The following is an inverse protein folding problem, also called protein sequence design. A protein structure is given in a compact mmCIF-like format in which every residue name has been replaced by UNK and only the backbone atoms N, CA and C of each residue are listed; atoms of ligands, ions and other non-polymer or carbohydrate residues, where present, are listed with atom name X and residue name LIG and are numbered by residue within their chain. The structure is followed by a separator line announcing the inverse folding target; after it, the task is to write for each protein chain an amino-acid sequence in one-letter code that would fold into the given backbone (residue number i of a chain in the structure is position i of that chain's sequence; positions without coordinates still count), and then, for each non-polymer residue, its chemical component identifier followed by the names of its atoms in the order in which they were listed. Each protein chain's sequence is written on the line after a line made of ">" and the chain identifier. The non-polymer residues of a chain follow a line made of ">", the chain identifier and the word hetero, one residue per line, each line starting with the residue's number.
data_IF_873179502549
#
_entry.id   IF_873179502549
#
_cell.length_a   1.000
_cell.length_b   1.000
_cell.length_c   1.000
_cell.angle_alpha   90.00
_cell.angle_beta   90.00
_cell.angle_gamma   90.00
#
_symmetry.space_group_name_H-M   'P 1'
#
loop_
_entity.id
_entity.type
_entity.pdbx_description
1 polymer ?
#
# COMPACT_ATOMS: atom_id res chain seq x y z
N UNK A 1 11.11 -4.07 -11.22
CA UNK A 1 10.38 -5.03 -9.91
C UNK A 1 11.37 -6.43 -9.75
N UNK A 2 11.64 -6.49 -8.38
CA UNK A 2 13.25 -7.08 -8.23
C UNK A 2 12.81 -8.37 -6.97
N UNK A 3 11.39 -8.12 -6.13
CA UNK A 3 10.33 -8.95 -5.64
C UNK A 3 9.94 -10.79 -6.55
N UNK A 4 10.16 -11.75 -6.01
CA UNK A 4 9.69 -13.09 -6.59
C UNK A 4 8.44 -12.96 -6.52
N UNK A 5 7.70 -12.36 -5.55
CA UNK A 5 6.42 -12.12 -4.74
C UNK A 5 5.72 -11.96 -6.41
N UNK A 6 6.27 -10.69 -6.72
CA UNK A 6 5.39 -9.61 -7.51
C UNK A 6 5.60 -9.68 -9.11
N UNK A 7 6.72 -11.14 -9.26
CA UNK A 7 7.18 -11.62 -10.14
C UNK A 7 5.90 -12.76 -10.77
N UNK A 8 5.65 -13.20 -9.73
CA UNK A 8 5.01 -14.52 -9.71
C UNK A 8 3.54 -14.33 -9.82
N UNK A 9 2.84 -12.79 -9.13
CA UNK A 9 1.73 -12.23 -9.12
C UNK A 9 1.83 -11.69 -10.66
N UNK A 10 2.61 -11.27 -11.68
CA UNK A 10 2.47 -10.47 -12.83
C UNK A 10 2.24 -12.24 -13.22
N UNK A 11 2.70 -12.79 -13.42
CA UNK A 11 2.64 -14.06 -14.64
C UNK A 11 1.45 -15.07 -13.56
N UNK A 12 0.91 -15.19 -13.13
CA UNK A 12 -0.50 -15.68 -12.28
C UNK A 12 -1.29 -14.65 -13.36
N UNK A 13 -1.51 -13.36 -13.13
CA UNK A 13 -2.70 -12.39 -13.92
C UNK A 13 -1.98 -12.54 -15.34
N UNK A 14 -1.03 -12.74 -16.00
CA UNK A 14 -1.08 -13.21 -17.51
C UNK A 14 -1.25 -14.85 -17.68
N UNK A 15 -1.62 -15.74 -16.64
CA UNK A 15 -2.21 -16.83 -17.21
C UNK A 15 -3.00 -16.84 -17.14
N UNK A 16 -3.57 -15.96 -16.16
CA UNK A 16 -5.61 -15.94 -15.84
C UNK A 16 -6.19 -15.51 -17.37
N UNK A 17 -5.20 -14.30 -17.53
CA UNK A 17 -5.57 -13.69 -18.97
C UNK A 17 -5.99 -14.33 -20.66
N UNK A 18 -4.80 -14.90 -20.47
CA UNK A 18 -4.23 -15.79 -21.80
C UNK A 18 -4.27 -16.88 -21.91
N UNK A 19 -4.61 -17.43 -20.86
CA UNK A 19 -4.65 -18.82 -20.70
C UNK A 19 -2.82 -20.03 -20.68
N UNK A 20 -2.87 -21.27 -20.61
CA UNK A 20 -1.43 -21.92 -20.81
C UNK A 20 -2.22 -22.86 -21.82
N UNK A 21 -0.85 -22.65 -22.79
CA UNK A 21 -0.23 -22.12 -23.58
C UNK A 21 -1.08 -20.32 -23.76
N UNK A 22 -0.17 -19.17 -23.86
CA UNK A 22 -0.50 -17.85 -23.89
C UNK A 22 -0.96 -17.44 -25.28
N UNK A 23 -2.45 -17.19 -25.66
CA UNK A 23 -3.08 -16.88 -26.66
C UNK A 23 -3.94 -15.67 -26.10
N UNK A 24 -4.13 -14.68 -27.41
CA UNK A 24 -5.14 -13.57 -27.46
C UNK A 24 -5.50 -14.27 -29.04
N UNK A 25 -6.47 -14.86 -28.77
CA UNK A 25 -7.19 -15.64 -29.93
C UNK A 25 -7.95 -14.41 -30.94
N UNK A 26 -8.09 -13.40 -30.19
CA UNK A 26 -8.68 -12.34 -31.11
C UNK A 26 -7.09 -11.38 -32.34
N UNK A 27 -6.20 -11.37 -31.40
CA UNK A 27 -4.89 -10.52 -31.85
C UNK A 27 -4.32 -11.93 -33.16
N UNK A 28 -4.72 -13.16 -33.06
CA UNK A 28 -3.97 -14.22 -34.01
C UNK A 28 -4.92 -14.24 -35.07
N UNK A 29 -6.10 -14.20 -34.78
CA UNK A 29 -7.00 -14.14 -36.30
C UNK A 29 -6.87 -12.66 -37.38
N UNK A 30 -7.00 -11.84 -36.50
CA UNK A 30 -7.43 -10.31 -37.01
C UNK A 30 -5.54 -9.42 -37.22
N UNK A 31 -4.74 -9.47 -36.61
CA UNK A 31 -3.68 -8.24 -37.22
C UNK A 31 -2.61 -9.29 -37.53
N UNK A 32 -1.91 -8.62 -38.10
CA UNK A 32 -0.92 -9.03 -39.11
C UNK A 32 0.11 -9.59 -37.77
N UNK A 33 1.00 -10.90 -37.91
CA UNK A 33 2.23 -11.08 -37.22
C UNK A 33 3.10 -9.91 -37.04
N UNK A 34 3.50 -8.90 -38.43
CA UNK A 34 4.07 -8.32 -38.93
C UNK A 34 3.96 -7.24 -37.92
N UNK A 35 2.93 -7.01 -37.98
CA UNK A 35 2.17 -5.23 -37.18
C UNK A 35 3.29 -4.75 -36.21
N UNK A 36 3.51 -3.68 -36.73
CA UNK A 36 4.33 -3.30 -35.06
C UNK A 36 3.81 -1.80 -34.88
N UNK A 37 3.23 -1.33 -33.20
CA UNK A 37 2.45 -0.71 -33.22
C UNK A 37 3.08 0.24 -31.84
N UNK A 38 3.00 1.76 -32.01
CA UNK A 38 3.26 2.87 -31.14
C UNK A 38 1.81 3.47 -30.34
N UNK A 39 2.26 3.55 -28.70
CA UNK A 39 1.17 3.99 -28.25
C UNK A 39 1.30 4.33 -26.78
N UNK A 40 0.64 5.10 -25.69
CA UNK A 40 1.20 5.40 -24.73
C UNK A 40 0.30 5.30 -23.70
N UNK A 41 0.26 5.48 -22.43
CA UNK A 41 -1.02 5.04 -20.90
C UNK A 41 -0.84 6.05 -20.81
N UNK A 42 -1.95 6.81 -20.07
CA UNK A 42 -2.47 8.22 -19.75
C UNK A 42 -3.44 7.95 -18.86
N UNK A 43 -4.11 8.95 -17.59
CA UNK A 43 -5.34 8.80 -16.80
C UNK A 43 -6.60 9.81 -17.87
N UNK A 44 -7.45 8.80 -17.50
CA UNK A 44 -8.77 9.52 -18.55
C UNK A 44 -9.14 10.66 -18.16
N UNK A 45 -9.83 10.64 -17.19
CA UNK A 45 -10.72 11.37 -16.13
C UNK A 45 -10.41 12.90 -15.29
N UNK A 46 -9.54 12.02 -14.00
CA UNK A 46 -8.72 12.67 -13.35
C UNK A 46 -7.35 13.00 -13.19
N UNK A 47 -6.91 13.95 -13.00
CA UNK A 47 -4.97 13.74 -12.77
C UNK A 47 -5.30 12.70 -11.17
N UNK A 48 -3.49 11.62 -11.28
CA UNK A 48 -3.44 11.15 -10.20
C UNK A 48 -2.21 10.97 -9.96
N UNK A 49 -1.59 10.48 -8.72
CA UNK A 49 -0.16 10.07 -8.95
C UNK A 49 -0.01 8.50 -8.97
N UNK A 50 1.22 8.43 -9.95
CA UNK A 50 1.43 7.61 -10.41
C UNK A 50 1.96 7.04 -9.60
N UNK A 51 1.75 5.36 -9.74
CA UNK A 51 1.85 4.07 -8.91
C UNK A 51 2.13 3.11 -9.94
N UNK A 52 3.32 1.97 -10.27
CA UNK A 52 3.08 0.93 -11.00
C UNK A 52 3.75 1.16 -13.03
N UNK A 53 3.54 2.47 -13.22
CA UNK A 53 4.75 2.19 -14.41
C UNK A 53 5.67 1.24 -14.74
N UNK A 54 6.27 1.22 -13.96
CA UNK A 54 7.13 0.01 -13.86
C UNK A 54 6.86 -1.13 -13.67
N UNK A 55 5.85 -1.46 -12.95
CA UNK A 55 5.51 -2.83 -13.39
C UNK A 55 4.46 -2.97 -14.73
N UNK A 56 3.74 -2.25 -15.07
CA UNK A 56 3.04 -2.04 -15.92
C UNK A 56 4.39 -2.37 -17.37
N UNK A 57 5.85 -1.62 -17.07
CA UNK A 57 6.87 -1.86 -17.91
C UNK A 57 6.93 -3.45 -18.42
N UNK A 58 6.88 -4.00 -16.94
CA UNK A 58 7.47 -5.20 -16.69
C UNK A 58 6.46 -6.32 -17.19
N UNK A 59 5.36 -6.19 -17.12
CA UNK A 59 4.15 -7.10 -17.57
C UNK A 59 4.30 -6.92 -19.57
N UNK A 60 4.43 -5.81 -19.94
CA UNK A 60 4.50 -5.71 -21.13
C UNK A 60 5.92 -6.47 -21.38
N UNK A 61 7.19 -6.20 -21.55
CA UNK A 61 8.01 -7.32 -21.17
C UNK A 61 7.88 -8.71 -21.36
N UNK A 62 7.28 -8.98 -19.78
CA UNK A 62 7.05 -10.56 -19.73
C UNK A 62 5.98 -11.40 -20.90
N UNK A 63 5.68 -10.56 -21.14
CA UNK A 63 4.79 -11.28 -23.06
C UNK A 63 5.69 -10.78 -23.93
N UNK A 64 6.65 -10.14 -24.18
CA UNK A 64 7.51 -9.90 -25.16
C UNK A 64 8.67 -8.88 -24.99
N UNK A 65 9.75 -9.23 -24.56
CA UNK A 65 11.07 -8.61 -23.90
C UNK A 65 11.68 -7.54 -25.28
N UNK A 66 11.33 -7.78 -26.31
CA UNK A 66 11.52 -6.84 -27.15
C UNK A 66 10.72 -5.66 -27.40
N UNK A 67 9.60 -5.30 -26.76
CA UNK A 67 8.77 -4.19 -26.51
C UNK A 67 9.88 -3.27 -25.99
N UNK A 68 10.04 -2.35 -26.58
CA UNK A 68 10.56 -1.07 -26.09
C UNK A 68 9.61 0.10 -25.02
N UNK A 69 9.79 0.02 -23.45
CA UNK A 69 9.15 0.95 -22.81
C UNK A 69 9.83 2.33 -22.53
N UNK A 70 9.23 3.56 -22.52
CA UNK A 70 9.83 4.60 -22.09
C UNK A 70 8.86 5.33 -20.72
N UNK A 71 9.51 5.19 -19.72
CA UNK A 71 8.02 6.04 -18.58
C UNK A 71 8.77 7.25 -18.77
N UNK A 72 7.35 7.89 -19.01
CA UNK A 72 7.77 9.78 -19.38
C UNK A 72 7.49 10.17 -17.09
N UNK A 73 6.55 9.48 -16.98
CA UNK A 73 6.81 10.35 -15.53
C UNK A 73 6.75 8.53 -14.35
N UNK A 74 7.73 9.17 -13.52
CA UNK A 74 8.31 8.19 -12.36
C UNK A 74 6.92 7.80 -11.52
N UNK A 75 7.17 6.61 -10.97
CA UNK A 75 6.25 6.67 -9.35
C UNK A 75 6.38 7.79 -8.27
N UNK A 76 5.07 8.04 -7.59
CA UNK A 76 5.45 9.20 -7.03
C UNK A 76 4.73 10.40 -7.30
N UNK A 77 5.23 10.42 -9.18
CA UNK A 77 4.58 11.94 -9.37
C UNK A 77 3.20 11.93 -9.64
N UNK A 78 2.78 13.48 -10.10
CA UNK A 78 1.69 13.96 -10.34
C UNK A 78 1.11 14.01 -11.73
N UNK A 79 0.37 13.25 -12.52
CA UNK A 79 -0.14 13.55 -14.09
C UNK A 79 -1.30 14.40 -13.26
N UNK A 80 -1.57 14.93 -14.83
CA UNK A 80 -3.19 15.58 -15.11
C UNK A 80 -3.46 14.70 -15.92
N UNK A 81 -4.84 15.00 -15.78
CA UNK A 81 -5.82 14.20 -17.42
C UNK A 81 -5.05 14.16 -18.67
N UNK A 82 -5.11 13.12 -19.36
CA UNK A 82 -4.34 12.92 -20.66
C UNK A 82 -2.87 13.12 -20.67
N UNK A 83 -2.57 13.75 -19.24
CA UNK A 83 -0.91 13.68 -19.61
C UNK A 83 -0.44 12.45 -19.63
N UNK A 84 0.76 11.88 -20.59
CA UNK A 84 1.34 10.49 -21.21
C UNK A 84 2.33 10.09 -19.63
N UNK A 85 2.00 9.03 -19.06
CA UNK A 85 2.64 8.45 -17.88
C UNK A 85 4.03 7.42 -18.86
N UNK A 86 3.63 6.89 -19.51
CA UNK A 86 4.61 5.50 -20.88
C UNK A 86 4.46 5.93 -21.80
N UNK A 87 5.45 5.11 -22.17
CA UNK A 87 4.89 5.01 -23.88
C UNK A 87 5.40 3.37 -24.68
N UNK A 88 5.16 2.96 -25.22
CA UNK A 88 5.66 2.18 -25.69
C UNK A 88 5.90 1.57 -27.39
N UNK A 89 6.25 1.10 -27.48
CA UNK A 89 6.74 0.37 -29.35
C UNK A 89 7.13 -1.54 -29.72
N UNK A 90 6.69 -2.10 -30.23
CA UNK A 90 6.65 -3.46 -30.63
C UNK A 90 5.68 -4.37 -31.53
N UNK A 91 5.62 -5.61 -31.21
CA UNK A 91 4.85 -6.27 -31.82
C UNK A 91 2.92 -5.67 -31.96
N UNK A 92 2.52 -5.67 -32.57
CA UNK A 92 0.77 -4.99 -32.02
C UNK A 92 0.28 -6.32 -31.84
N UNK A 93 0.66 -7.52 -31.81
CA UNK A 93 -0.43 -8.79 -31.24
C UNK A 93 0.29 -8.53 -29.67
N UNK A 94 1.36 -8.55 -29.45
CA UNK A 94 2.22 -9.07 -27.90
C UNK A 94 1.95 -7.56 -27.22
N UNK A 95 1.62 -6.25 -27.53
CA UNK A 95 1.10 -5.33 -27.02
C UNK A 95 -0.61 -5.79 -26.50
N UNK A 96 -1.14 -5.60 -27.57
CA UNK A 96 -2.48 -5.94 -27.09
C UNK A 96 -2.87 -7.37 -25.98
N UNK A 97 -1.80 -8.35 -26.30
CA UNK A 97 -2.38 -9.23 -24.90
C UNK A 97 -1.72 -8.63 -23.53
N UNK A 98 -0.77 -7.68 -23.88
CA UNK A 98 -0.45 -7.38 -22.13
C UNK A 98 -1.14 -6.23 -21.44
N UNK A 99 -1.69 -5.41 -22.89
CA UNK A 99 -2.62 -4.24 -22.25
C UNK A 99 -3.51 -4.33 -21.20
N UNK A 100 -4.29 -5.03 -21.17
CA UNK A 100 -5.79 -5.32 -19.77
C UNK A 100 -4.71 -5.50 -18.44
N UNK A 101 -3.76 -5.88 -18.68
CA UNK A 101 -3.09 -6.96 -17.31
C UNK A 101 -1.91 -5.82 -16.88
N UNK A 102 -1.52 -4.69 -17.47
CA UNK A 102 -0.94 -3.59 -17.11
C UNK A 102 -1.88 -2.64 -16.72
N UNK A 103 -2.90 -2.40 -17.57
CA UNK A 103 -3.84 -1.47 -16.63
C UNK A 103 -4.30 -1.65 -15.87
N UNK A 104 -4.77 -2.85 -15.45
CA UNK A 104 -5.36 -3.62 -14.19
C UNK A 104 -4.78 -2.99 -12.88
N UNK A 105 -3.04 -3.57 -13.06
CA UNK A 105 -2.24 -3.23 -11.94
C UNK A 105 -1.76 -1.77 -12.08
N UNK A 106 -1.83 -0.83 -13.02
CA UNK A 106 -1.64 0.48 -12.96
C UNK A 106 -2.88 1.30 -12.22
N UNK A 107 -4.09 0.56 -12.56
CA UNK A 107 -5.09 1.93 -12.45
C UNK A 107 -5.47 1.07 -10.72
N UNK A 108 -5.20 -0.09 -10.14
CA UNK A 108 -5.46 0.16 -8.69
C UNK A 108 -3.80 0.94 -7.92
N UNK A 109 -2.35 0.72 -8.40
CA UNK A 109 -1.71 1.05 -7.74
C UNK A 109 -1.56 2.69 -7.25
N UNK A 110 -2.58 3.10 -8.53
CA UNK A 110 -2.12 4.81 -9.03
C UNK A 110 -3.38 5.45 -7.86
N UNK A 111 -4.84 4.46 -7.85
CA UNK A 111 -5.56 5.02 -6.76
C UNK A 111 -4.95 4.82 -5.39
N UNK A 112 -4.48 3.64 -5.08
CA UNK A 112 -3.81 3.42 -3.90
C UNK A 112 -2.80 4.91 -3.64
N UNK A 113 -1.83 5.05 -4.65
CA UNK A 113 -1.09 6.29 -4.16
C UNK A 113 -1.34 7.33 -4.35
N UNK A 114 -2.83 7.96 -4.85
CA UNK A 114 -3.45 8.86 -4.89
C UNK A 114 -4.77 9.50 -3.67
N UNK A 115 -4.91 8.38 -3.20
CA UNK A 115 -5.93 8.16 -1.77
C UNK A 115 -4.91 8.43 -0.75
N UNK A 116 -3.55 7.88 -0.77
CA UNK A 116 -2.47 7.96 0.42
C UNK A 116 -2.20 9.46 0.29
N UNK A 117 -1.65 9.93 -1.19
CA UNK A 117 -1.68 11.36 -1.18
C UNK A 117 -2.24 12.58 -0.69
N UNK A 118 -3.75 12.37 -0.37
CA UNK A 118 -4.77 13.00 0.05
C UNK A 118 -4.54 13.18 1.47
N UNK A 119 -4.38 11.86 2.27
CA UNK A 119 -4.08 11.61 3.64
C UNK A 119 -3.29 12.00 4.01
N UNK A 120 -1.95 12.19 3.03
CA UNK A 120 -0.94 12.72 3.66
C UNK A 120 -0.88 14.30 3.43
N UNK A 121 -1.26 14.93 2.73
CA UNK A 121 -1.57 16.46 2.14
C UNK A 121 -2.32 16.88 3.18
N UNK A 122 -3.65 16.40 3.57
CA UNK A 122 -4.50 16.33 4.82
C UNK A 122 -3.72 16.94 6.35
N UNK A 123 -2.62 15.54 6.68
CA UNK A 123 -2.39 15.71 8.18
C UNK A 123 -0.49 16.23 7.82
N UNK A 124 -0.29 16.22 6.87
CA UNK A 124 1.41 17.53 6.24
C UNK A 124 1.89 18.80 7.74
N UNK A 125 0.90 19.23 8.13
CA UNK A 125 1.47 20.20 8.84
C UNK A 125 1.93 19.63 10.53
N UNK A 126 1.01 18.72 10.60
CA UNK A 126 1.69 17.91 12.09
C UNK A 126 2.42 17.09 12.09
N UNK A 127 3.52 16.85 10.74
CA UNK A 127 4.15 15.75 10.99
C UNK A 127 4.22 14.23 11.21
N UNK A 128 2.78 13.98 11.03
CA UNK A 128 2.00 12.98 11.47
C UNK A 128 2.51 12.03 10.14
N UNK A 129 3.11 10.94 10.52
CA UNK A 129 2.74 9.10 9.76
C UNK A 129 1.49 8.91 8.91
N UNK A 130 1.29 8.41 7.37
CA UNK A 130 0.32 7.90 7.37
C UNK A 130 0.63 6.42 6.91
N UNK A 131 0.26 5.75 7.89
CA UNK A 131 0.73 4.21 7.29
C UNK A 131 -0.55 3.21 6.98
N UNK A 132 0.09 2.39 5.66
CA UNK A 132 -0.74 1.42 5.72
C UNK A 132 -0.68 0.35 6.36
N UNK A 133 -1.64 -0.66 6.38
CA UNK A 133 -2.03 -2.13 7.54
C UNK A 133 -1.78 -3.72 6.76
N UNK A 134 -2.32 -4.54 6.90
CA UNK A 134 -2.14 -5.72 6.17
C UNK A 134 -3.53 -6.04 5.52
N UNK A 135 -4.64 -5.10 6.00
CA UNK A 135 -5.69 -5.21 5.37
C UNK A 135 -5.57 -4.74 3.95
N UNK A 136 -5.22 -5.93 2.75
CA UNK A 136 -5.03 -5.84 1.68
C UNK A 136 -5.14 -6.89 1.02
N UNK A 137 -5.32 -6.80 -0.45
CA UNK A 137 -5.91 -7.76 -1.25
C UNK A 137 -5.13 -8.97 -1.51
N UNK A 138 -5.88 -10.33 -1.61
CA UNK A 138 -4.67 -11.32 -1.57
C UNK A 138 -3.76 -11.58 -2.48
N UNK A 139 -2.19 -11.63 -2.23
CA UNK A 139 -1.31 -12.12 -3.21
C UNK A 139 -1.31 -10.52 -4.25
N UNK A 140 -1.74 -9.58 -3.53
CA UNK A 140 -1.46 -8.13 -4.01
C UNK A 140 -0.78 -7.08 -3.27
N UNK A 141 -0.30 -7.46 -2.06
CA UNK A 141 0.61 -6.75 -0.86
C UNK A 141 1.47 -5.61 -1.41
N UNK A 142 2.14 -6.66 -1.93
CA UNK A 142 3.86 -6.36 -2.64
C UNK A 142 3.22 -4.86 -3.52
N UNK A 143 2.28 -4.72 -3.96
CA UNK A 143 2.28 -3.47 -5.16
C UNK A 143 1.49 -2.53 -4.46
N UNK A 144 0.64 -2.96 -3.51
CA UNK A 144 -0.12 -1.86 -2.81
C UNK A 144 0.46 -1.33 -1.60
N UNK A 145 0.92 -1.66 -1.05
CA UNK A 145 2.26 -0.97 0.03
C UNK A 145 3.10 0.09 -0.72
N UNK A 146 3.71 -0.51 -1.85
CA UNK A 146 4.47 -0.01 -2.92
C UNK A 146 3.85 1.26 -3.06
N UNK A 147 2.63 0.99 -3.65
CA UNK A 147 2.04 2.26 -4.23
C UNK A 147 1.31 3.43 -2.72
N UNK A 148 1.70 3.37 -1.53
CA UNK A 148 1.23 3.50 -0.17
C UNK A 148 2.80 4.62 -0.35
N UNK A 149 4.01 4.01 -0.59
CA UNK A 149 4.96 4.69 -0.57
C UNK A 149 4.95 5.49 -1.58
N UNK A 150 4.41 5.50 -2.46
CA UNK A 150 4.49 6.27 -3.95
C UNK A 150 3.25 7.72 -3.44
N UNK A 151 2.52 7.16 -2.79
CA UNK A 151 1.45 8.50 -2.19
C UNK A 151 2.35 9.50 -1.32
N UNK A 152 3.49 8.91 -0.89
CA UNK A 152 4.11 9.41 0.37
C UNK A 152 3.73 9.08 1.65
N UNK A 153 3.22 7.86 1.77
CA UNK A 153 2.97 7.52 2.82
C UNK A 153 4.30 6.22 3.42
N UNK A 154 3.97 5.59 4.51
CA UNK A 154 5.32 5.01 5.21
C UNK A 154 4.16 3.66 5.41
N UNK A 155 4.96 2.38 5.13
CA UNK A 155 4.60 0.84 5.37
C UNK A 155 4.71 0.91 6.82
N UNK A 156 3.29 0.27 7.25
CA UNK A 156 3.30 -0.87 8.55
C UNK A 156 4.00 -2.19 8.36
N UNK A 157 4.04 -2.71 9.19
CA UNK A 157 4.57 -4.11 9.27
C UNK A 157 4.02 -4.85 8.22
N UNK A 158 4.84 -5.66 7.31
CA UNK A 158 4.37 -6.50 5.80
C UNK A 158 4.06 -7.94 6.50
N UNK A 159 4.14 -7.85 7.34
CA UNK A 159 3.45 -9.78 7.78
C UNK A 159 3.15 -9.63 9.53
N UNK A 160 3.50 -10.93 9.57
CA UNK A 160 3.27 -11.34 10.97
C UNK A 160 4.94 -11.39 11.68
N UNK A 161 5.77 -11.62 10.52
CA UNK A 161 7.44 -11.90 11.07
C UNK A 161 8.36 -10.53 11.23
N UNK A 162 7.48 -9.60 10.79
CA UNK A 162 8.53 -8.16 10.87
C UNK A 162 8.26 -7.36 11.83
N UNK A 163 7.47 -7.56 13.00
CA UNK A 163 7.31 -7.05 13.79
C UNK A 163 6.52 -7.93 15.03
N UNK A 164 6.04 -7.71 16.20
CA UNK A 164 5.24 -8.10 17.62
C UNK A 164 4.30 -6.74 17.67
N UNK A 165 2.86 -7.11 17.19
CA UNK A 165 1.70 -6.59 17.11
C UNK A 165 0.77 -7.30 18.32
N UNK A 166 0.49 -6.59 19.52
CA UNK A 166 -0.49 -7.43 20.31
C UNK A 166 -1.64 -6.82 20.47
N UNK A 167 -2.25 -7.70 20.39
CA UNK A 167 -3.52 -7.36 20.07
C UNK A 167 -4.66 -7.78 21.29
N UNK A 168 -5.64 -7.55 21.14
CA UNK A 168 -7.04 -7.87 22.24
C UNK A 168 -6.83 -9.14 22.60
N UNK A 169 -6.93 -10.04 21.57
CA UNK A 169 -6.78 -11.37 21.33
C UNK A 169 -5.82 -12.36 21.81
N UNK A 170 -4.45 -11.62 21.72
CA UNK A 170 -3.42 -12.20 21.99
C UNK A 170 -2.79 -11.94 23.33
N UNK A 171 -3.73 -11.10 24.01
CA UNK A 171 -3.57 -10.71 25.49
C UNK A 171 -4.56 -11.93 25.88
N UNK A 172 -5.92 -12.13 25.72
CA UNK A 172 -6.88 -12.68 26.20
C UNK A 172 -6.39 -14.53 26.50
N UNK A 173 -5.52 -14.85 24.99
CA UNK A 173 -5.46 -16.31 24.84
C UNK A 173 -3.76 -16.73 25.79
N UNK A 174 -3.05 -15.47 26.33
CA UNK A 174 -1.63 -15.41 26.71
C UNK A 174 -1.65 -16.03 28.12
N UNK A 175 -1.12 -17.23 28.42
CA UNK A 175 -1.22 -18.17 29.60
C UNK A 175 0.04 -17.45 30.44
N UNK A 176 1.25 -16.65 30.14
CA UNK A 176 2.31 -16.17 31.17
C UNK A 176 1.67 -14.72 32.24
N UNK A 177 0.84 -14.67 32.29
CA UNK A 177 0.22 -13.74 33.09
C UNK A 177 -1.37 -12.88 33.04
N UNK A 178 -1.69 -12.18 33.49
CA UNK A 178 -2.59 -11.58 33.76
C UNK A 178 -2.94 -10.79 31.92
N UNK A 179 -4.34 -10.76 31.52
CA UNK A 179 -4.31 -10.08 30.15
C UNK A 179 -4.39 -8.61 30.13
N UNK A 180 -4.61 -8.02 31.57
CA UNK A 180 -3.69 -6.14 31.70
C UNK A 180 -2.53 -6.24 31.96
N UNK A 181 -1.54 -7.36 31.90
CA UNK A 181 -0.14 -7.09 32.82
C UNK A 181 0.35 -6.84 31.27
N UNK A 182 0.41 -5.79 30.71
CA UNK A 182 0.83 -5.57 29.13
C UNK A 182 2.46 -4.87 29.33
N UNK A 183 2.71 -4.87 30.17
CA UNK A 183 4.41 -4.41 30.44
C UNK A 183 4.96 -5.89 30.62
N UNK A 184 4.18 -6.81 31.01
CA UNK A 184 4.65 -8.49 31.08
C UNK A 184 4.65 -9.04 29.77
N UNK A 185 3.61 -8.91 28.97
CA UNK A 185 3.48 -9.31 27.70
C UNK A 185 4.71 -8.41 26.83
N UNK A 186 4.58 -7.37 27.13
CA UNK A 186 6.27 -6.82 26.04
C UNK A 186 7.79 -7.29 26.91
N UNK A 187 7.77 -7.87 27.68
CA UNK A 187 9.20 -8.32 28.11
C UNK A 187 9.34 -9.55 27.95
N UNK A 188 7.84 -10.75 27.63
CA UNK A 188 8.19 -11.65 27.08
C UNK A 188 8.57 -11.92 25.60
N UNK A 189 7.91 -11.22 24.96
CA UNK A 189 7.60 -10.63 23.42
C UNK A 189 8.79 -10.12 23.25
N UNK A 190 9.82 -9.18 23.48
CA UNK A 190 11.13 -9.42 23.56
C UNK A 190 12.01 -10.11 24.22
N UNK A 191 11.88 -11.12 25.18
CA UNK A 191 12.95 -12.00 25.37
C UNK A 191 12.85 -13.25 24.50
N UNK A 192 11.46 -13.22 23.51
CA UNK A 192 11.09 -14.57 22.25
C UNK A 192 11.94 -13.92 20.74
N UNK A 193 11.57 -12.69 20.46
CA UNK A 193 12.20 -11.55 19.41
C UNK A 193 13.07 -10.61 19.81
N UNK A 194 13.91 -10.49 19.91
CA UNK A 194 15.14 -9.69 20.47
C UNK A 194 15.25 -8.04 19.54
N UNK A 195 15.03 -8.93 18.65
CA UNK A 195 15.14 -8.09 17.29
C UNK A 195 13.75 -7.39 16.10
N UNK A 196 12.53 -7.91 16.72
CA UNK A 196 11.76 -7.14 16.56
C UNK A 196 11.11 -6.29 17.80
N UNK A 197 10.96 -4.64 16.41
CA UNK A 197 9.72 -4.08 17.68
C UNK A 197 8.82 -4.55 18.24
N UNK A 198 7.92 -4.05 19.15
CA UNK A 198 7.29 -4.52 20.13
C UNK A 198 5.87 -3.25 20.00
N UNK A 199 5.03 -3.67 19.52
CA UNK A 199 3.49 -2.74 19.28
C UNK A 199 2.39 -3.35 20.07
N UNK A 200 2.20 -2.35 21.00
CA UNK A 200 0.77 -2.75 21.77
C UNK A 200 -0.43 -2.04 21.13
N UNK A 201 -1.74 -2.79 21.17
CA UNK A 201 -2.91 -2.35 21.02
C UNK A 201 -3.46 -1.90 21.91
N UNK A 202 -4.19 -0.68 22.34
CA UNK A 202 -4.52 -0.09 23.38
C UNK A 202 -5.74 0.42 23.19
N UNK A 203 -6.74 0.26 23.84
CA UNK A 203 -8.22 0.85 23.60
C UNK A 203 -8.49 2.26 25.15
N UNK A 204 -7.79 2.12 26.00
CA UNK A 204 -8.09 2.80 26.99
C UNK A 204 -6.81 3.21 27.89
N UNK A 205 -6.78 5.13 28.46
CA UNK A 205 -6.17 5.67 29.22
C UNK A 205 -5.30 4.52 29.98
N UNK A 206 -5.88 3.71 30.87
CA UNK A 206 -5.61 2.24 31.66
C UNK A 206 -4.58 1.86 31.37
N UNK A 207 -5.06 0.95 29.91
CA UNK A 207 -3.72 0.41 29.37
C UNK A 207 -2.88 1.16 28.89
N UNK A 208 -2.94 2.24 28.33
CA UNK A 208 -1.84 3.09 27.69
C UNK A 208 -0.84 3.06 28.96
N UNK A 209 -1.28 3.19 29.85
CA UNK A 209 -0.32 3.46 31.34
C UNK A 209 0.24 1.98 31.44
N UNK A 210 -0.50 0.90 31.18
CA UNK A 210 0.58 -0.42 31.67
C UNK A 210 1.10 -0.94 30.73
N UNK A 211 1.14 -0.77 29.42
CA UNK A 211 1.81 -0.98 28.40
C UNK A 211 3.28 0.02 28.88
N UNK A 212 3.22 1.48 28.68
CA UNK A 212 3.85 2.11 28.88
C UNK A 212 5.41 1.76 29.84
N UNK A 213 4.64 1.22 31.10
CA UNK A 213 5.88 0.67 31.75
C UNK A 213 7.12 -0.17 30.75
N UNK A 214 6.40 -1.11 30.09
CA UNK A 214 8.13 -1.94 30.10
C UNK A 214 8.60 -1.08 28.28
N UNK A 215 8.12 0.31 28.26
CA UNK A 215 8.28 1.41 26.85
C UNK A 215 8.21 0.52 25.74
N UNK A 216 7.31 0.25 24.94
CA UNK A 216 7.36 -0.88 23.87
C UNK A 216 7.87 0.28 23.06
N UNK A 217 8.33 -0.37 21.83
CA UNK A 217 8.56 0.83 20.33
C UNK A 217 7.66 1.96 20.32
N UNK A 218 6.12 1.36 19.95
CA UNK A 218 4.98 1.59 20.01
C UNK A 218 3.62 1.23 20.53
N UNK A 219 2.84 2.61 20.60
CA UNK A 219 1.28 1.77 21.31
C UNK A 219 0.17 2.75 20.45
N UNK A 220 0.00 1.60 19.95
CA UNK A 220 -1.19 1.49 18.94
C UNK A 220 -2.82 1.94 19.60
N UNK A 221 -3.49 3.40 19.49
CA UNK A 221 -4.55 3.70 19.97
C UNK A 221 -5.93 3.34 19.42
N UNK A 222 -6.17 2.68 19.36
CA UNK A 222 -7.93 1.89 18.52
C UNK A 222 -8.91 2.30 19.45
N UNK A 223 -9.44 2.78 18.35
CA UNK A 223 -10.77 3.97 17.98
C UNK A 223 -10.88 4.45 19.39
N UNK A 224 -10.06 5.19 19.73
CA UNK A 224 -10.03 5.85 21.05
C UNK A 224 -10.49 7.50 20.34
N UNK A 225 -11.49 8.05 21.64
CA UNK A 225 -11.39 9.50 21.12
C UNK A 225 -9.95 10.60 20.96
N UNK A 226 -10.09 12.06 20.32
CA UNK A 226 -9.26 12.78 20.03
C UNK A 226 -9.04 13.34 21.28
N UNK A 227 -9.74 13.48 22.64
CA UNK A 227 -9.48 13.48 24.14
C UNK A 227 -8.46 13.06 24.54
N UNK A 228 -8.88 11.41 24.82
CA UNK A 228 -8.42 9.98 25.10
C UNK A 228 -6.43 9.87 25.09
N UNK A 229 -6.88 10.15 23.08
CA UNK A 229 -5.62 10.14 21.94
C UNK A 229 -4.56 11.57 22.85
N UNK A 230 -5.04 12.84 22.91
CA UNK A 230 -3.97 13.36 23.77
C UNK A 230 -3.19 13.07 24.95
N UNK A 231 -4.16 12.62 25.62
CA UNK A 231 -3.52 12.27 27.31
C UNK A 231 -2.63 11.27 26.81
N UNK A 232 -3.02 10.09 25.67
CA UNK A 232 -2.05 9.29 25.43
C UNK A 232 -0.58 9.89 25.17
N UNK A 233 -0.98 10.46 24.55
CA UNK A 233 0.45 11.13 23.41
C UNK A 233 0.68 11.75 24.54
N UNK A 234 0.60 12.52 25.45
CA UNK A 234 1.40 13.20 26.95
C UNK A 234 1.71 12.14 27.42
N UNK A 235 1.49 10.97 28.10
CA UNK A 235 1.89 9.71 28.75
C UNK A 235 3.38 9.56 27.77
N UNK A 236 2.85 9.30 26.56
CA UNK A 236 3.96 8.62 25.95
C UNK A 236 5.05 9.02 25.55
N UNK A 237 5.28 10.91 25.62
CA UNK A 237 5.73 11.81 25.37
C UNK A 237 7.63 11.55 25.14
N UNK A 238 8.28 11.02 24.42
CA UNK A 238 9.94 11.02 24.61
C UNK A 238 10.09 9.79 24.62
N UNK A 239 9.27 8.70 25.31
CA UNK A 239 9.74 7.68 25.58
C UNK A 239 9.16 6.34 24.39
N UNK A 240 7.82 6.85 23.82
CA UNK A 240 7.01 5.04 22.95
C UNK A 240 6.54 6.48 21.97
N UNK A 241 6.26 5.92 21.03
CA UNK A 241 5.77 6.61 19.88
C UNK A 241 4.19 5.87 19.92
N UNK A 242 3.24 6.64 19.06
CA UNK A 242 1.90 6.49 19.59
C UNK A 242 1.72 6.81 18.08
N UNK A 243 0.60 5.75 17.30
CA UNK A 243 -0.37 4.77 16.43
C UNK A 243 -1.70 4.96 16.62
N UNK A 244 -2.79 6.28 15.86
CA UNK A 244 -3.87 6.00 16.03
C UNK A 244 -4.66 5.01 14.83
N UNK A 245 -5.37 4.30 15.11
CA UNK A 245 -6.36 3.16 14.34
C UNK A 245 -7.67 2.89 14.83
N UNK A 246 -8.13 3.14 14.04
CA UNK A 246 -9.91 2.67 13.90
C UNK A 246 -10.87 3.63 13.08
N UNK A 247 -11.01 3.26 12.08
CA UNK A 247 -12.44 4.12 11.85
C UNK A 247 -12.12 5.44 11.20
N UNK A 248 -10.99 5.67 10.94
CA UNK A 248 -10.47 7.38 10.49
C UNK A 248 -10.57 7.40 8.76
N UNK A 249 -11.88 8.78 8.73
CA UNK A 249 -11.83 8.92 7.32
C UNK A 249 -11.10 10.35 6.83
N UNK A 250 -10.81 10.87 5.99
CA UNK A 250 -10.39 11.82 5.31
C UNK A 250 -10.08 13.21 6.35
N UNK A 251 -11.82 13.14 6.51
CA UNK A 251 -12.51 14.27 7.22
C UNK A 251 -11.72 14.44 8.70
N UNK A 252 -11.30 13.75 9.55
CA UNK A 252 -11.63 13.31 10.70
C UNK A 252 -9.65 12.96 11.04
N UNK A 253 -8.97 12.39 9.84
CA UNK A 253 -7.56 12.62 9.93
C UNK A 253 -6.83 13.77 10.30
N UNK A 254 -7.61 15.25 9.98
CA UNK A 254 -6.54 16.33 10.32
C UNK A 254 -6.53 16.92 12.17
N UNK A 255 -8.10 16.24 12.52
CA UNK A 255 -8.30 16.68 14.05
C UNK A 255 -7.71 15.07 14.92
N UNK A 256 -7.47 13.86 14.10
CA UNK A 256 -6.88 12.79 14.83
C UNK A 256 -5.00 13.47 14.99
N UNK A 257 -4.67 13.98 13.53
CA UNK A 257 -2.98 14.54 13.86
C UNK A 257 -2.82 15.54 14.81
N UNK A 258 -3.86 16.38 14.92
CA UNK A 258 -3.70 17.29 15.76
C UNK A 258 -3.83 17.15 17.23
N UNK A 259 -3.96 15.81 17.39
CA UNK A 259 -3.52 15.16 19.02
C UNK A 259 -1.77 15.10 19.35
N UNK A 260 -1.57 14.95 18.41
CA UNK A 260 -0.03 14.93 18.29
C UNK A 260 0.51 13.31 18.13
N UNK A 261 -0.03 12.20 17.54
CA UNK A 261 0.42 10.96 17.69
C UNK A 261 1.13 10.97 15.97
N UNK A 262 1.99 10.51 16.25
CA UNK A 262 3.40 9.84 15.63
C UNK A 262 2.80 9.21 14.20
N UNK A 263 1.69 8.40 14.17
CA UNK A 263 1.59 8.28 12.91
C UNK A 263 0.19 7.31 13.31
N UNK A 264 -0.83 7.69 11.73
CA UNK A 264 -2.12 6.90 11.45
C UNK A 264 -2.10 5.93 10.98
N UNK A 265 -2.55 4.64 11.20
CA UNK A 265 -2.74 3.82 10.12
C UNK A 265 -3.95 3.41 9.32
N UNK A 266 -4.23 2.95 8.33
CA UNK A 266 -5.37 3.49 7.51
C UNK A 266 -5.83 2.21 6.37
N UNK A 267 -6.16 1.21 6.76
CA UNK A 267 -6.88 0.12 6.28
C UNK A 267 -7.59 0.33 4.58
N UNK A 268 -8.24 1.62 4.65
CA UNK A 268 -8.97 1.75 3.34
C UNK A 268 -7.94 2.43 2.48
N UNK A 269 -6.77 2.59 2.46
CA UNK A 269 -5.81 2.90 1.09
C UNK A 269 -5.39 1.57 1.05
N UNK A 270 -6.01 0.55 1.22
CA UNK A 270 -5.62 -0.32 0.11
C UNK A 270 -6.57 -1.18 0.19
N UNK A 271 -7.74 -1.41 0.81
CA UNK A 271 -8.84 -2.33 0.39
C UNK A 271 -10.00 -1.76 -0.04
N UNK A 272 -10.01 0.00 -0.34
CA UNK A 272 -10.63 0.54 -0.25
C UNK A 272 -10.80 1.53 -1.23
N UNK A 273 -9.27 1.81 -2.11
CA UNK A 273 -8.68 2.37 -3.02
C UNK A 273 -9.49 2.91 -3.89
N UNK A 274 -10.60 1.87 -4.60
CA UNK A 274 -10.77 1.72 -6.00
C UNK A 274 -9.86 1.74 -7.24
N UNK A 275 -10.40 1.94 -8.33
CA UNK A 275 -9.18 2.02 -9.59
C UNK A 275 -9.38 3.95 -10.49
N UNK A 276 -8.22 3.84 -10.74
CA UNK A 276 -8.19 5.03 -11.52
C UNK A 276 -8.48 4.60 -12.95
N UNK A 277 -9.18 5.28 -13.68
CA UNK A 277 -9.11 4.83 -15.01
C UNK A 277 -8.22 5.52 -16.00
N UNK A 278 -7.39 4.28 -16.44
CA UNK A 278 -6.12 4.25 -17.23
C UNK A 278 -6.88 4.19 -18.39
N UNK A 279 -6.05 4.60 -19.67
CA UNK A 279 -5.94 4.34 -20.95
C UNK A 279 -4.82 3.59 -21.74
N UNK A 280 -5.04 3.03 -22.41
CA UNK A 280 -3.79 2.76 -23.65
C UNK A 280 -4.54 3.07 -24.91
N UNK A 281 -3.52 4.39 -25.21
CA UNK A 281 -4.19 5.16 -27.10
C UNK A 281 -2.67 4.57 -27.68
N UNK A 282 -3.32 3.99 -28.76
CA UNK A 282 -2.40 4.04 -29.98
C UNK A 282 -2.05 5.13 -30.65
N UNK A 283 -0.62 5.26 -31.24
CA UNK A 283 -0.28 6.65 -31.76
C UNK A 283 -0.32 5.81 -33.26
N UNK A 284 -0.91 5.92 -34.49
CA UNK A 284 -0.77 5.82 -35.44
C UNK A 284 -0.22 6.06 -36.52
#
# INVERSE_FOLDING_TARGET
>A
MRSAAAKAAVRLALDEDLGVPWCDATSVALVDPKAVATGEIYSKGTGCVVAGATVAAAVLKAVDPKIKVKILKKDGSTVKPKEPILTFRGKARSILAAERTALNFMQRMCATATLTRKFVDATKRYGTLILDTRKTTPGLRVFEKYAVTCGGGTNHRFGMFDRVLMKDNHRRLWKGGNPDDLDQAVVAARKRFPKLAVEVEVESLRECASALKAKPEWIMLDNMSCADMRKCVKMCRGKVKTEASGGITLERAKEVAATGVTAISLGCLTHSAGSIDLSLEWKV
#
